data_IF_633985784005
#
_entry.id   IF_633985784005
#
_cell.length_a   1.000
_cell.length_b   1.000
_cell.length_c   1.000
_cell.angle_alpha   90.00
_cell.angle_beta   90.00
_cell.angle_gamma   90.00
#
_symmetry.space_group_name_H-M   'P 1'
#
loop_
_entity.id
_entity.type
_entity.pdbx_description
1 polymer ?
#
# COMPACT_ATOMS: atom_id res chain seq x y z
N UNK A 1 43.34 -53.13 15.17
CA UNK A 1 42.15 -52.38 15.47
C UNK A 1 41.99 -50.97 14.98
N UNK A 2 41.12 -50.35 15.31
CA UNK A 2 39.90 -49.52 14.78
C UNK A 2 40.46 -48.55 13.68
N UNK A 3 40.08 -48.44 12.28
CA UNK A 3 39.31 -47.63 11.39
C UNK A 3 38.75 -46.52 12.28
N UNK A 4 39.58 -45.23 11.88
CA UNK A 4 38.39 -44.03 11.87
C UNK A 4 39.37 -43.29 10.47
N UNK A 5 37.95 -43.39 9.82
CA UNK A 5 38.13 -42.91 8.59
C UNK A 5 37.63 -41.14 9.51
N UNK A 6 38.58 -40.04 9.63
CA UNK A 6 37.93 -38.60 10.03
C UNK A 6 36.77 -38.03 9.20
N UNK A 7 35.98 -38.35 9.36
CA UNK A 7 34.70 -38.08 8.15
C UNK A 7 34.71 -36.16 7.99
N UNK A 8 34.76 -36.08 6.70
CA UNK A 8 34.61 -34.73 6.27
C UNK A 8 33.24 -34.79 6.31
N UNK A 9 32.91 -33.99 6.67
CA UNK A 9 31.43 -33.05 6.30
C UNK A 9 31.44 -32.28 4.54
N UNK A 10 30.62 -32.93 3.76
CA UNK A 10 30.60 -32.30 3.26
C UNK A 10 29.26 -31.27 3.00
N UNK A 11 28.61 -30.56 4.24
CA UNK A 11 27.74 -30.18 3.79
C UNK A 11 27.03 -29.20 5.31
N UNK A 12 27.50 -27.76 5.07
CA UNK A 12 27.26 -26.73 5.80
C UNK A 12 27.87 -25.51 5.22
N UNK A 13 27.45 -25.38 3.81
CA UNK A 13 27.66 -23.67 3.18
C UNK A 13 26.39 -24.03 2.35
N UNK A 14 25.18 -23.88 3.06
CA UNK A 14 24.14 -22.84 2.74
C UNK A 14 24.00 -21.51 3.34
N UNK A 15 24.09 -20.67 2.48
CA UNK A 15 24.13 -19.27 2.55
C UNK A 15 22.10 -19.27 2.70
N UNK A 16 21.80 -19.20 4.14
CA UNK A 16 20.50 -18.75 4.91
C UNK A 16 20.09 -17.76 3.61
N UNK A 17 19.50 -17.70 2.29
CA UNK A 17 19.12 -16.46 1.67
C UNK A 17 17.39 -16.62 2.10
N UNK A 18 17.43 -16.55 3.40
CA UNK A 18 15.90 -16.27 4.20
C UNK A 18 15.80 -15.26 4.57
N UNK A 19 15.65 -14.33 3.91
CA UNK A 19 15.22 -13.06 4.22
C UNK A 19 14.39 -12.63 2.86
N UNK A 20 13.77 -12.98 1.62
CA UNK A 20 12.90 -12.61 0.58
C UNK A 20 12.14 -12.03 1.47
N UNK A 21 12.28 -10.62 2.02
CA UNK A 21 11.19 -10.33 2.83
C UNK A 21 10.13 -9.83 1.63
N UNK A 22 8.74 -10.37 1.80
CA UNK A 22 7.79 -10.35 0.65
C UNK A 22 7.47 -8.79 0.34
N UNK A 23 7.69 -8.31 -1.11
CA UNK A 23 7.30 -7.10 -1.52
C UNK A 23 6.57 -6.30 -0.97
N UNK A 24 6.77 -5.05 -0.36
CA UNK A 24 5.71 -4.75 0.61
C UNK A 24 5.01 -3.69 -0.82
N UNK A 25 3.06 -3.95 -0.13
CA UNK A 25 2.51 -3.20 -1.80
C UNK A 25 2.55 -1.97 -1.42
N UNK A 26 2.79 -1.46 -2.85
CA UNK A 26 2.58 0.27 -2.64
C UNK A 26 1.63 0.31 -2.66
N UNK A 27 1.42 1.45 -2.04
CA UNK A 27 -0.10 2.32 -1.64
C UNK A 27 -0.61 2.82 -3.40
N UNK A 28 -1.65 2.75 -3.57
CA UNK A 28 -2.58 2.96 -4.51
C UNK A 28 -2.80 4.29 -5.45
N UNK A 29 -2.80 5.15 -4.25
CA UNK A 29 -3.01 6.45 -4.06
C UNK A 29 -1.42 7.62 -4.39
N UNK A 30 -0.79 7.58 -3.46
CA UNK A 30 0.54 7.82 -3.48
C UNK A 30 1.60 7.16 -3.66
N UNK A 31 1.95 5.82 -4.50
CA UNK A 31 2.70 5.05 -5.09
C UNK A 31 3.76 4.72 -3.67
N UNK A 32 3.58 4.93 -2.26
CA UNK A 32 4.54 4.50 -1.16
C UNK A 32 4.22 3.31 -0.64
N UNK A 33 5.63 2.56 -0.27
CA UNK A 33 5.40 1.63 0.33
C UNK A 33 4.19 1.07 1.69
N UNK A 34 3.52 0.54 1.72
CA UNK A 34 2.34 0.48 3.10
C UNK A 34 3.79 0.06 4.14
N UNK A 35 2.63 0.80 5.19
CA UNK A 35 3.65 0.42 6.52
C UNK A 35 3.24 -1.31 6.91
N UNK A 36 3.01 -1.06 8.38
CA UNK A 36 2.11 -2.03 9.07
C UNK A 36 1.00 -2.31 8.47
N UNK A 37 0.63 -1.08 8.90
CA UNK A 37 -1.06 -0.79 8.56
C UNK A 37 -1.26 -0.30 7.09
N UNK A 38 -2.14 -1.64 6.75
CA UNK A 38 -2.63 -1.12 5.46
C UNK A 38 -4.09 -1.60 5.63
N UNK A 39 -4.73 -1.04 4.58
CA UNK A 39 -6.26 -1.16 4.17
C UNK A 39 -6.86 -1.16 2.95
N UNK A 40 -7.61 -2.30 2.75
CA UNK A 40 -8.13 -2.54 1.39
C UNK A 40 -8.84 -1.46 1.13
N UNK A 41 -8.68 -0.54 -0.02
CA UNK A 41 -9.81 0.43 -0.75
C UNK A 41 -10.29 -0.47 -1.85
N UNK A 42 -11.98 0.11 -1.88
CA UNK A 42 -12.37 -0.22 -3.24
C UNK A 42 -12.65 1.23 -3.97
N UNK A 43 -11.74 1.25 -5.05
CA UNK A 43 -11.75 2.39 -5.86
C UNK A 43 -13.23 2.55 -6.24
N UNK A 44 -13.56 1.53 -7.06
CA UNK A 44 -15.11 1.77 -7.96
C UNK A 44 -15.67 0.97 -6.31
N UNK A 45 -16.78 2.03 -5.67
CA UNK A 45 -17.72 1.35 -4.61
C UNK A 45 -18.38 0.14 -4.59
N UNK A 46 -18.95 -0.71 -4.00
CA UNK A 46 -19.60 -2.11 -4.13
C UNK A 46 -20.96 -1.56 -5.10
N UNK A 47 -21.78 -0.99 -4.22
CA UNK A 47 -22.59 -0.47 -5.06
C UNK A 47 -22.83 -0.30 -6.93
N UNK A 48 -21.84 0.32 -6.88
CA UNK A 48 -21.68 0.81 -8.26
C UNK A 48 -20.63 -0.16 -9.10
N UNK A 49 -21.02 -1.68 -8.64
CA UNK A 49 -20.37 -2.78 -8.99
C UNK A 49 -18.80 -3.25 -8.74
N UNK A 50 -18.60 -2.44 -8.16
CA UNK A 50 -16.54 -2.45 -7.84
C UNK A 50 -16.28 -3.66 -7.26
N UNK A 51 -15.51 -4.38 -7.30
CA UNK A 51 -14.62 -5.69 -7.59
C UNK A 51 -13.83 -5.45 -6.64
N UNK A 52 -12.55 -4.43 -7.17
CA UNK A 52 -11.49 -4.68 -6.89
C UNK A 52 -11.18 -4.05 -5.58
N UNK A 53 -10.12 -4.27 -5.02
CA UNK A 53 -9.86 -3.91 -4.15
C UNK A 53 -8.09 -3.85 -4.29
N UNK A 54 -7.70 -2.84 -3.54
CA UNK A 54 -6.02 -1.72 -3.34
C UNK A 54 -5.55 -1.87 -2.55
N UNK A 55 -4.47 -1.63 -2.17
CA UNK A 55 -3.68 -1.90 -1.17
C UNK A 55 -3.00 0.04 -0.64
N UNK A 56 -3.72 0.48 0.62
CA UNK A 56 -3.80 1.52 0.54
C UNK A 56 -3.59 1.76 2.09
N UNK A 57 -2.90 3.26 2.41
CA UNK A 57 -2.91 3.96 3.83
C UNK A 57 -4.05 4.24 4.33
N UNK A 58 -4.32 4.38 5.65
CA UNK A 58 -5.78 4.69 6.43
C UNK A 58 -5.87 5.97 5.89
N UNK A 59 -5.26 6.68 6.21
CA UNK A 59 -4.81 8.17 5.97
C UNK A 59 -5.03 8.57 4.37
N UNK A 60 -4.68 8.10 3.44
CA UNK A 60 -4.76 8.28 2.06
C UNK A 60 -6.42 7.50 1.58
N UNK A 61 -6.70 6.66 2.26
CA UNK A 61 -8.52 6.26 1.96
C UNK A 61 -9.51 7.89 2.60
N UNK A 62 -9.06 7.94 3.84
CA UNK A 62 -9.81 9.00 4.55
C UNK A 62 -9.95 10.02 4.01
N UNK A 63 -8.89 10.87 3.24
CA UNK A 63 -8.40 11.80 2.03
C UNK A 63 -9.54 11.20 0.92
N UNK A 64 -9.02 10.32 0.37
CA UNK A 64 -10.08 10.18 -0.92
C UNK A 64 -11.30 10.14 -0.48
N UNK A 65 -12.30 9.51 0.35
CA UNK A 65 -13.14 9.50 0.51
C UNK A 65 -13.86 11.41 1.43
N UNK A 66 -12.96 12.17 1.64
CA UNK A 66 -13.05 13.25 2.30
C UNK A 66 -13.20 14.06 0.70
N UNK A 67 -12.68 13.62 -0.22
CA UNK A 67 -12.73 14.86 -1.21
C UNK A 67 -13.15 14.23 -2.20
N UNK A 68 -13.50 12.72 -2.19
CA UNK A 68 -14.58 12.54 -3.32
C UNK A 68 -15.95 11.87 -2.99
N UNK A 69 -16.71 11.72 -3.88
CA UNK A 69 -18.39 11.26 -3.58
C UNK A 69 -17.87 10.14 -4.60
N UNK A 70 -19.27 9.05 -3.98
CA UNK A 70 -19.10 7.60 -4.37
C UNK A 70 -19.46 8.10 -5.83
N UNK A 71 -20.18 8.88 -6.50
CA UNK A 71 -20.55 8.78 -8.06
C UNK A 71 -19.07 9.58 -8.74
N UNK A 72 -18.38 10.79 -7.83
CA UNK A 72 -16.99 10.92 -8.39
C UNK A 72 -16.10 9.55 -8.50
N UNK A 73 -15.32 8.66 -7.42
CA UNK A 73 -15.20 7.84 -7.74
C UNK A 73 -15.57 7.11 -8.68
N UNK A 74 -16.68 6.57 -9.04
CA UNK A 74 -17.24 5.38 -10.10
C UNK A 74 -16.35 6.31 -11.18
N UNK A 75 -16.82 7.60 -11.74
CA UNK A 75 -16.28 7.97 -12.94
C UNK A 75 -14.95 7.66 -13.18
N UNK A 76 -13.78 8.21 -11.94
CA UNK A 76 -12.73 8.06 -12.27
C UNK A 76 -11.80 6.39 -12.01
N UNK A 77 -12.75 5.71 -11.36
CA UNK A 77 -12.43 4.30 -11.62
C UNK A 77 -11.48 3.60 -10.36
N UNK A 78 -10.49 3.03 -11.51
CA UNK A 78 -9.12 2.13 -11.11
C UNK A 78 -8.40 3.58 -11.82
N UNK A 79 -8.27 4.61 -12.14
CA UNK A 79 -7.92 5.69 -13.12
C UNK A 79 -6.76 6.45 -11.62
N UNK A 80 -6.19 6.14 -10.89
CA UNK A 80 -5.43 6.95 -10.03
C UNK A 80 -5.02 8.67 -10.55
N UNK A 81 -4.74 8.52 -11.68
CA UNK A 81 -4.44 9.90 -12.60
C UNK A 81 -5.70 11.07 -12.68
N UNK A 82 -6.73 10.26 -12.49
CA UNK A 82 -8.04 11.30 -12.33
C UNK A 82 -8.31 12.19 -11.10
N UNK A 83 -8.04 11.23 -10.23
CA UNK A 83 -8.08 11.34 -8.86
C UNK A 83 -6.73 12.45 -8.45
N UNK A 84 -5.42 12.19 -9.11
CA UNK A 84 -4.54 13.33 -8.99
C UNK A 84 -4.89 14.21 -10.00
N UNK A 85 -5.56 14.84 -10.72
CA UNK A 85 -6.30 16.35 -11.57
C UNK A 85 -6.73 17.01 -10.63
N UNK A 86 -7.20 16.41 -9.46
CA UNK A 86 -7.81 17.51 -8.05
C UNK A 86 -6.90 18.15 -7.61
N UNK A 87 -6.46 19.25 -7.47
CA UNK A 87 -5.29 19.67 -6.68
C UNK A 87 -5.47 19.44 -5.17
N UNK A 88 -6.23 19.13 -4.41
CA UNK A 88 -6.38 19.36 -3.17
C UNK A 88 -5.89 17.77 -2.74
N UNK A 89 -6.35 16.88 -3.77
CA UNK A 89 -5.66 15.50 -3.84
C UNK A 89 -3.90 15.33 -4.21
N UNK A 90 -3.55 16.37 -4.47
CA UNK A 90 -2.10 16.35 -5.62
C UNK A 90 -1.62 17.23 -3.86
N UNK A 91 -2.20 18.44 -3.52
CA UNK A 91 -1.33 18.87 -2.39
C UNK A 91 -0.94 17.74 -1.74
N UNK A 92 -2.20 17.12 -1.26
CA UNK A 92 -1.78 15.88 -0.01
C UNK A 92 -1.19 14.46 -0.63
N UNK A 93 -0.78 14.18 -1.78
CA UNK A 93 -0.04 13.29 -1.82
C UNK A 93 1.61 14.10 -2.12
N UNK A 94 1.72 14.81 -2.57
CA UNK A 94 3.07 16.15 -2.19
C UNK A 94 3.38 16.10 -0.57
N UNK A 95 2.62 16.17 -0.02
CA UNK A 95 2.41 16.42 1.47
C UNK A 95 2.48 15.11 2.50
N UNK A 96 1.77 14.53 1.63
CA UNK A 96 2.50 12.65 2.48
C UNK A 96 3.48 12.14 1.85
N UNK A 97 4.46 12.48 0.43
CA UNK A 97 5.61 11.80 0.11
C UNK A 97 6.75 12.14 1.10
N UNK A 98 6.56 12.88 1.77
CA UNK A 98 7.96 13.11 3.16
C UNK A 98 7.75 12.67 4.25
N UNK A 99 6.71 12.17 4.81
CA UNK A 99 6.11 10.96 6.00
C UNK A 99 6.64 10.15 5.89
N UNK A 100 6.25 9.46 7.01
CA UNK A 100 6.34 7.75 7.33
C UNK A 100 5.61 6.94 6.44
N UNK A 101 5.83 5.62 6.30
CA UNK A 101 4.43 5.00 5.46
C UNK A 101 3.35 4.68 6.64
N UNK A 102 3.60 4.47 8.19
CA UNK A 102 2.74 4.14 8.77
C UNK A 102 2.44 5.58 10.00
N UNK A 103 2.42 6.50 8.76
CA UNK A 103 1.69 8.16 9.22
C UNK A 103 0.34 7.94 9.37
N UNK A 104 -0.23 8.03 10.33
CA UNK A 104 -1.56 8.67 11.03
C UNK A 104 -1.80 9.40 10.85
N UNK A 105 -3.05 10.46 10.58
CA UNK A 105 -3.50 11.59 10.48
C UNK A 105 -4.69 11.61 10.50
N UNK A 106 -5.70 11.99 11.71
CA UNK A 106 -7.47 12.30 11.57
C UNK A 106 -7.39 13.73 9.92
N UNK A 107 -8.41 13.21 9.16
CA UNK A 107 -8.58 14.33 8.47
C UNK A 107 -9.97 14.85 8.39
N UNK A 108 -10.16 16.25 8.76
CA UNK A 108 -11.16 17.00 8.87
C UNK A 108 -12.52 16.61 7.31
N UNK A 109 -13.20 16.20 7.27
CA UNK A 109 -13.70 15.99 6.13
C UNK A 109 -14.74 17.53 5.78
N UNK A 110 -14.66 17.30 5.01
CA UNK A 110 -15.14 18.72 3.91
C UNK A 110 -17.04 18.58 4.31
N UNK A 111 -17.50 18.98 4.73
CA UNK A 111 -18.98 19.39 5.02
C UNK A 111 -19.26 20.33 3.68
N UNK A 112 -19.55 19.23 2.65
CA UNK A 112 -20.19 19.34 1.08
C UNK A 112 -21.71 19.64 1.25
#
# INVERSE_FOLDING_TARGET
MARKHTKYRPDDDLPADEDAAAPVPPCWLCGRPTGKTIVWHHPVPKSRGGRDVVPMHPICQQTVTANFTNSELQRHGMSVDGLLADPATRKFVDWVANKDPDFTATITKKQR
#
